data_IF_655532402062
#
_entry.id   IF_655532402062
#
_cell.length_a   1.000
_cell.length_b   1.000
_cell.length_c   1.000
_cell.angle_alpha   90.00
_cell.angle_beta   90.00
_cell.angle_gamma   90.00
#
_symmetry.space_group_name_H-M   'P 1'
#
loop_
_entity.id
_entity.type
_entity.pdbx_description
1 polymer ?
#
# COMPACT_ATOMS: atom_id res chain seq x y z
N UNK A 1 29.44 11.51 -21.21
CA UNK A 1 28.37 11.23 -19.80
C UNK A 1 27.31 9.68 -20.41
N UNK A 2 27.49 9.40 -21.85
CA UNK A 2 27.54 7.92 -22.08
C UNK A 2 28.27 6.75 -21.55
N UNK A 3 29.60 7.33 -22.18
CA UNK A 3 30.80 6.10 -21.44
C UNK A 3 31.01 5.64 -20.03
N UNK A 4 29.56 6.37 -18.99
CA UNK A 4 29.40 5.74 -17.64
C UNK A 4 28.50 4.47 -17.29
N UNK A 5 27.41 4.71 -18.00
CA UNK A 5 26.13 4.27 -18.55
C UNK A 5 26.44 2.93 -19.53
N UNK A 6 27.43 2.95 -20.32
CA UNK A 6 27.74 1.88 -21.86
C UNK A 6 29.57 1.21 -20.82
N UNK A 7 30.01 1.54 -19.50
CA UNK A 7 30.26 0.67 -18.61
C UNK A 7 30.24 -0.40 -17.89
N UNK A 8 29.07 -0.10 -17.23
CA UNK A 8 28.16 -0.87 -16.64
C UNK A 8 27.46 -1.70 -16.96
N UNK A 9 26.96 -1.33 -18.44
CA UNK A 9 25.78 -2.55 -19.09
C UNK A 9 27.12 -3.25 -19.96
N UNK A 10 28.53 -2.60 -20.41
CA UNK A 10 29.77 -3.40 -20.93
C UNK A 10 30.06 -5.04 -19.81
N UNK A 11 29.96 -4.66 -18.51
CA UNK A 11 30.63 -5.59 -17.74
C UNK A 11 29.50 -6.90 -17.42
N UNK A 12 28.35 -6.98 -18.07
CA UNK A 12 27.85 -7.85 -18.08
C UNK A 12 26.53 -8.38 -19.27
N UNK A 13 27.28 -7.36 -20.26
CA UNK A 13 26.99 -8.26 -21.91
C UNK A 13 27.87 -8.66 -22.95
N UNK A 14 28.10 -9.79 -22.32
CA UNK A 14 29.14 -11.12 -23.74
C UNK A 14 27.51 -12.20 -23.44
N UNK A 15 27.40 -12.37 -23.65
CA UNK A 15 26.98 -12.93 -25.77
C UNK A 15 25.43 -12.76 -25.74
N UNK A 16 25.18 -12.49 -27.04
CA UNK A 16 23.73 -12.64 -27.83
C UNK A 16 23.07 -14.00 -27.10
N UNK A 17 21.98 -13.25 -26.48
CA UNK A 17 21.03 -13.89 -25.65
C UNK A 17 19.62 -13.56 -25.64
N UNK A 18 18.57 -13.77 -25.58
CA UNK A 18 17.34 -13.53 -26.29
C UNK A 18 17.16 -12.68 -24.09
N UNK A 19 16.05 -11.68 -24.30
CA UNK A 19 15.85 -10.94 -22.93
C UNK A 19 15.25 -12.05 -21.97
N UNK A 20 16.09 -11.47 -20.76
CA UNK A 20 15.72 -12.74 -20.00
C UNK A 20 14.42 -12.83 -19.63
N UNK A 21 13.56 -11.92 -19.94
CA UNK A 21 11.58 -11.88 -19.66
C UNK A 21 11.41 -12.74 -20.61
N UNK A 22 12.33 -13.11 -21.97
CA UNK A 22 11.70 -14.16 -22.97
C UNK A 22 11.92 -15.42 -22.73
N UNK A 23 13.06 -15.48 -21.77
CA UNK A 23 13.72 -17.05 -21.50
C UNK A 23 12.96 -17.80 -20.14
N UNK A 24 12.57 -16.59 -19.33
CA UNK A 24 11.74 -16.73 -18.36
C UNK A 24 10.69 -15.65 -18.02
N UNK A 25 9.36 -16.13 -18.52
CA UNK A 25 8.40 -15.42 -18.54
C UNK A 25 7.74 -15.39 -17.06
N UNK A 26 7.20 -14.46 -16.99
CA UNK A 26 6.22 -14.18 -15.73
C UNK A 26 5.26 -15.24 -15.60
N UNK A 27 4.81 -15.95 -14.15
CA UNK A 27 4.11 -17.16 -14.35
C UNK A 27 2.69 -16.87 -13.16
N UNK A 28 2.80 -15.45 -12.77
CA UNK A 28 1.82 -15.18 -11.71
C UNK A 28 1.84 -13.33 -11.58
N UNK A 29 1.04 -13.05 -11.27
CA UNK A 29 0.84 -11.27 -11.23
C UNK A 29 1.57 -10.52 -9.77
N UNK A 30 2.24 -11.16 -9.48
CA UNK A 30 3.06 -11.16 -8.46
C UNK A 30 4.24 -10.94 -8.68
N UNK A 31 5.33 -9.37 -8.85
CA UNK A 31 6.66 -9.47 -8.95
C UNK A 31 7.48 -10.31 -8.35
N UNK A 32 7.14 -9.94 -7.45
CA UNK A 32 8.00 -10.52 -6.11
C UNK A 32 8.12 -11.90 -6.28
N UNK A 33 6.92 -12.81 -6.27
CA UNK A 33 7.06 -14.33 -6.56
C UNK A 33 7.85 -14.63 -7.97
N UNK A 34 7.44 -14.30 -8.93
CA UNK A 34 8.10 -13.91 -10.40
C UNK A 34 9.66 -13.91 -10.19
N UNK A 35 9.78 -13.19 -9.60
CA UNK A 35 11.37 -13.00 -9.03
C UNK A 35 12.05 -14.58 -8.65
N UNK A 36 11.22 -14.92 -7.48
CA UNK A 36 11.53 -16.56 -6.72
C UNK A 36 11.56 -17.51 -7.82
N UNK A 37 10.56 -17.54 -9.48
CA UNK A 37 10.01 -18.25 -9.62
C UNK A 37 11.26 -18.07 -11.19
N UNK A 38 11.86 -17.34 -11.06
CA UNK A 38 12.93 -17.22 -12.48
C UNK A 38 14.14 -17.76 -11.18
N UNK A 39 14.25 -17.26 -10.03
CA UNK A 39 15.49 -18.01 -9.36
C UNK A 39 15.75 -19.28 -9.89
N UNK A 40 14.41 -19.78 -9.25
CA UNK A 40 13.90 -21.30 -9.34
C UNK A 40 14.07 -22.34 -10.60
N UNK A 41 13.89 -21.45 -11.80
CA UNK A 41 14.19 -21.92 -13.05
C UNK A 41 15.55 -21.81 -13.49
N UNK A 42 16.06 -20.60 -13.40
CA UNK A 42 17.31 -20.15 -13.40
C UNK A 42 18.43 -21.47 -12.67
N UNK A 43 18.21 -21.68 -11.48
CA UNK A 43 18.56 -22.89 -10.91
C UNK A 43 18.36 -24.08 -11.70
N UNK A 44 17.68 -24.79 -12.10
CA UNK A 44 17.10 -25.84 -12.55
C UNK A 44 18.19 -25.80 -14.23
N UNK A 45 17.73 -24.41 -14.61
CA UNK A 45 19.08 -24.55 -15.88
C UNK A 45 20.28 -24.59 -15.53
N UNK A 46 20.67 -24.41 -14.20
CA UNK A 46 22.03 -24.55 -13.87
C UNK A 46 22.89 -23.05 -13.99
N UNK A 47 22.51 -22.18 -14.35
CA UNK A 47 22.69 -20.92 -14.49
C UNK A 47 22.62 -19.79 -13.10
N UNK A 48 21.93 -20.71 -12.21
CA UNK A 48 22.54 -20.05 -10.32
C UNK A 48 22.89 -21.38 -9.50
N UNK A 49 23.90 -20.61 -8.73
CA UNK A 49 24.48 -21.84 -7.71
C UNK A 49 23.17 -22.23 -6.92
N UNK A 50 23.81 -23.03 -5.83
CA UNK A 50 22.37 -23.76 -4.88
C UNK A 50 22.86 -22.67 -3.52
N UNK A 51 24.00 -21.82 -3.67
CA UNK A 51 23.80 -21.06 -2.76
C UNK A 51 23.30 -19.26 -2.98
N UNK A 52 23.60 -19.36 -4.38
CA UNK A 52 22.85 -18.45 -4.62
C UNK A 52 21.38 -18.33 -4.73
N UNK A 53 21.17 -19.32 -4.93
CA UNK A 53 19.66 -19.31 -4.83
C UNK A 53 18.88 -19.89 -3.51
N UNK A 54 19.58 -20.43 -2.78
CA UNK A 54 19.18 -20.30 -1.44
C UNK A 54 18.56 -19.41 -0.70
N UNK A 55 19.96 -18.20 -1.13
CA UNK A 55 19.49 -16.84 -0.72
C UNK A 55 18.68 -15.95 -1.35
N UNK A 56 17.86 -16.50 -1.93
CA UNK A 56 16.35 -15.92 -2.76
C UNK A 56 15.30 -16.70 -2.27
N UNK A 57 15.38 -17.63 -2.15
CA UNK A 57 14.71 -18.72 -0.85
C UNK A 57 14.30 -18.08 0.55
N UNK A 58 15.48 -18.24 0.88
CA UNK A 58 15.20 -17.61 2.44
C UNK A 58 15.12 -16.08 2.48
N UNK A 59 15.61 -15.12 1.67
CA UNK A 59 14.92 -13.79 1.81
C UNK A 59 13.76 -13.70 1.57
N UNK A 60 12.73 -14.47 0.46
CA UNK A 60 11.26 -14.74 0.15
C UNK A 60 10.45 -15.62 1.35
N UNK A 61 11.27 -16.51 2.28
CA UNK A 61 10.73 -17.37 3.78
C UNK A 61 10.69 -16.07 4.69
N UNK A 62 11.80 -15.15 5.02
CA UNK A 62 11.57 -13.71 5.69
C UNK A 62 10.13 -12.58 5.45
N UNK A 63 10.26 -12.68 4.24
CA UNK A 63 9.09 -11.87 3.63
C UNK A 63 7.96 -12.60 3.59
N UNK A 64 7.90 -13.50 3.72
CA UNK A 64 6.78 -14.67 3.78
C UNK A 64 6.03 -14.50 5.20
N UNK A 65 7.23 -14.95 6.48
CA UNK A 65 6.93 -14.61 7.67
C UNK A 65 6.78 -13.48 8.58
N UNK A 66 6.85 -12.57 8.08
CA UNK A 66 6.18 -11.09 7.98
C UNK A 66 5.04 -10.72 7.77
N UNK A 67 4.61 -11.21 6.36
CA UNK A 67 3.41 -10.91 5.93
C UNK A 67 2.44 -11.44 6.92
N UNK A 68 2.70 -12.88 7.31
CA UNK A 68 1.79 -13.99 7.75
C UNK A 68 2.08 -13.15 9.13
N UNK A 69 3.21 -12.61 10.19
CA UNK A 69 2.74 -12.22 11.14
C UNK A 69 1.84 -10.78 11.08
N UNK A 70 1.72 -10.03 10.23
CA UNK A 70 1.10 -8.79 10.08
C UNK A 70 -0.22 -9.37 9.91
N UNK A 71 -0.89 -10.42 8.87
CA UNK A 71 -2.15 -11.02 9.17
C UNK A 71 -2.41 -11.38 10.19
N UNK A 72 -1.79 -12.27 11.09
CA UNK A 72 -2.18 -13.12 12.08
C UNK A 72 -2.85 -11.72 13.76
N UNK A 73 -2.16 -11.07 13.28
CA UNK A 73 -2.24 -9.80 14.17
C UNK A 73 -3.95 -8.64 13.60
N UNK A 74 -3.66 -8.88 12.58
CA UNK A 74 -4.78 -8.01 12.12
C UNK A 74 -5.90 -9.27 12.63
N UNK A 75 -6.08 -10.28 12.21
CA UNK A 75 -7.53 -11.06 12.33
C UNK A 75 -7.37 -11.50 13.96
N UNK A 76 -6.60 -11.18 15.00
CA UNK A 76 -7.07 -11.14 16.43
C UNK A 76 -7.61 -9.85 16.69
N UNK A 77 -7.42 -8.89 16.18
CA UNK A 77 -7.87 -7.84 16.59
C UNK A 77 -9.53 -7.04 15.90
N UNK A 78 -9.79 -8.56 14.76
CA UNK A 78 -11.29 -8.69 14.04
C UNK A 78 -12.01 -9.22 15.46
N UNK A 79 -13.59 -8.13 15.13
CA UNK A 79 -14.89 -9.18 15.63
C UNK A 79 -15.23 -10.48 14.95
N UNK A 80 -15.94 -11.35 15.91
CA UNK A 80 -15.56 -12.64 15.61
C UNK A 80 -16.86 -12.89 14.50
N UNK A 81 -17.44 -12.01 14.73
CA UNK A 81 -18.37 -11.88 13.14
C UNK A 81 -18.28 -10.73 11.77
N UNK A 82 -16.70 -10.29 12.31
CA UNK A 82 -16.46 -10.19 11.26
C UNK A 82 -16.30 -10.75 9.73
N UNK A 83 -16.29 -10.40 8.87
CA UNK A 83 -16.77 -11.45 7.68
C UNK A 83 -15.08 -11.08 7.03
N UNK A 84 -14.38 -10.32 7.57
CA UNK A 84 -12.74 -10.41 7.09
C UNK A 84 -12.10 -11.56 7.72
N UNK A 85 -12.61 -12.22 9.01
CA UNK A 85 -11.93 -13.07 9.34
C UNK A 85 -11.84 -14.45 9.22
N UNK A 86 -12.85 -15.10 8.18
CA UNK A 86 -12.94 -15.72 7.52
C UNK A 86 -11.94 -16.10 6.12
N UNK A 87 -11.43 -14.46 5.58
CA UNK A 87 -11.09 -14.36 4.82
C UNK A 87 -9.49 -14.41 5.18
N UNK A 88 -8.93 -13.71 6.48
CA UNK A 88 -7.90 -14.00 7.32
C UNK A 88 -7.27 -15.91 7.27
N UNK A 89 -8.28 -16.38 8.15
CA UNK A 89 -8.10 -17.65 8.38
C UNK A 89 -7.64 -18.39 6.97
N UNK A 90 -8.25 -17.98 5.80
CA UNK A 90 -7.94 -18.87 4.36
C UNK A 90 -6.43 -18.24 3.65
N UNK A 91 -6.31 -16.89 4.11
CA UNK A 91 -4.78 -16.24 3.68
C UNK A 91 -4.17 -17.31 4.52
N UNK A 92 -4.00 -17.76 5.80
CA UNK A 92 -2.87 -18.15 6.87
C UNK A 92 -2.87 -19.47 5.96
N UNK A 93 -3.84 -20.46 5.86
CA UNK A 93 -4.04 -21.21 4.98
C UNK A 93 -2.73 -21.26 3.64
N UNK A 94 -3.10 -20.35 3.07
CA UNK A 94 -2.89 -19.83 1.63
C UNK A 94 -1.14 -19.42 1.84
N UNK A 95 -0.81 -19.02 2.97
CA UNK A 95 1.00 -18.45 3.62
C UNK A 95 1.49 -20.02 3.83
N UNK A 96 0.45 -20.42 4.36
CA UNK A 96 1.06 -21.86 4.65
C UNK A 96 1.63 -22.80 3.81
N UNK A 97 0.82 -22.89 2.87
CA UNK A 97 1.12 -24.07 1.83
C UNK A 97 2.42 -23.20 0.79
N UNK A 98 2.24 -21.90 0.67
CA UNK A 98 3.31 -21.24 -0.12
C UNK A 98 4.63 -21.29 0.94
N UNK A 99 4.87 -21.67 2.00
CA UNK A 99 6.05 -21.52 2.94
C UNK A 99 6.25 -23.07 2.38
N UNK A 100 5.40 -24.37 2.43
CA UNK A 100 5.75 -25.50 2.05
C UNK A 100 6.50 -25.59 0.78
N UNK A 101 6.14 -24.82 0.04
CA UNK A 101 6.83 -24.72 -1.30
C UNK A 101 7.88 -24.15 -1.20
N UNK A 102 8.49 -23.32 -0.12
CA UNK A 102 9.55 -22.76 -0.16
C UNK A 102 10.54 -23.87 0.45
N UNK A 103 10.24 -24.49 1.35
CA UNK A 103 10.99 -25.66 1.80
C UNK A 103 11.28 -26.80 1.40
N UNK A 104 10.36 -26.90 0.10
CA UNK A 104 10.44 -27.69 -1.18
C UNK A 104 12.01 -27.39 -1.85
N UNK A 105 11.72 -25.85 -2.16
CA UNK A 105 12.66 -25.69 -2.94
C UNK A 105 13.99 -25.34 -2.25
N UNK A 106 14.51 -25.21 -0.67
CA UNK A 106 15.27 -25.35 0.33
C UNK A 106 16.16 -26.98 -0.33
N UNK A 107 15.48 -27.74 -0.81
CA UNK A 107 16.16 -29.16 -0.82
C UNK A 107 17.02 -29.31 -1.84
N UNK A 108 17.27 -27.75 -2.70
CA UNK A 108 17.99 -27.42 -4.06
C UNK A 108 18.25 -28.88 -5.06
N UNK A 109 17.31 -29.15 -5.23
CA UNK A 109 17.48 -30.47 -5.96
C UNK A 109 16.29 -29.90 -7.35
N UNK A 110 16.32 -30.29 -9.09
CA UNK A 110 15.89 -29.87 -9.76
C UNK A 110 14.39 -30.37 -9.32
N UNK A 111 13.94 -31.70 -9.29
CA UNK A 111 12.74 -31.98 -8.88
C UNK A 111 11.77 -31.55 -7.63
N UNK A 112 12.85 -31.02 -6.33
CA UNK A 112 12.08 -30.31 -5.51
C UNK A 112 11.92 -28.66 -5.82
N UNK A 113 12.88 -28.30 -6.61
CA UNK A 113 12.47 -27.24 -7.06
C UNK A 113 11.56 -26.69 -7.44
N UNK A 114 11.07 -27.81 -8.99
CA UNK A 114 10.00 -27.59 -9.71
C UNK A 114 8.89 -27.63 -9.12
N UNK A 115 8.54 -28.67 -7.99
CA UNK A 115 7.47 -28.99 -7.30
C UNK A 115 7.46 -27.74 -6.37
N UNK A 116 8.43 -27.03 -5.63
CA UNK A 116 8.14 -25.78 -5.24
C UNK A 116 7.65 -24.79 -5.68
N UNK A 117 8.27 -24.42 -6.88
CA UNK A 117 7.29 -23.76 -8.04
C UNK A 117 6.31 -23.56 -8.36
N UNK A 118 5.45 -25.10 -8.22
CA UNK A 118 4.62 -24.72 -8.87
C UNK A 118 3.33 -25.11 -7.50
N UNK A 119 3.86 -25.55 -5.96
CA UNK A 119 3.30 -24.82 -4.71
C UNK A 119 3.48 -23.42 -4.41
N UNK A 120 3.90 -22.64 -4.53
CA UNK A 120 4.15 -21.16 -4.75
C UNK A 120 3.70 -20.97 -5.74
N UNK A 121 2.93 -20.94 -6.52
CA UNK A 121 2.34 -20.38 -7.82
C UNK A 121 0.82 -20.49 -7.63
N UNK A 122 0.42 -21.65 -6.73
CA UNK A 122 -0.90 -22.08 -6.67
C UNK A 122 -1.49 -21.48 -5.59
N UNK A 123 -0.28 -21.34 -4.56
CA UNK A 123 -0.26 -20.18 -3.17
C UNK A 123 -0.74 -19.28 -3.46
N UNK A 124 0.17 -18.70 -4.54
CA UNK A 124 0.02 -17.21 -4.84
C UNK A 124 -1.47 -16.94 -5.22
N UNK A 125 -2.01 -17.76 -6.34
CA UNK A 125 -3.17 -17.36 -6.99
C UNK A 125 -4.03 -17.63 -6.08
N UNK A 126 -4.27 -18.14 -4.50
CA UNK A 126 -5.38 -18.27 -3.60
C UNK A 126 -5.38 -16.80 -3.31
N UNK A 127 -3.67 -16.71 -2.53
CA UNK A 127 -3.75 -15.02 -1.85
C UNK A 127 -4.37 -14.26 -3.03
N UNK A 128 -4.26 -14.05 -4.61
CA UNK A 128 -4.88 -12.96 -5.16
C UNK A 128 -6.24 -13.37 -5.24
N UNK A 129 -6.73 -14.48 -5.12
CA UNK A 129 -8.09 -14.50 -5.19
C UNK A 129 -8.77 -13.88 -3.76
N UNK A 130 -7.69 -14.19 -2.38
CA UNK A 130 -8.55 -13.61 -1.02
C UNK A 130 -8.34 -12.24 -1.19
N UNK A 131 -7.47 -11.71 -1.94
CA UNK A 131 -7.63 -10.31 -2.01
C UNK A 131 -8.65 -9.32 -2.60
N UNK A 132 -8.95 -9.99 -3.60
CA UNK A 132 -9.96 -9.56 -4.11
C UNK A 132 -11.19 -9.33 -3.34
N UNK A 133 -11.31 -10.60 -2.32
CA UNK A 133 -12.35 -10.81 -1.92
C UNK A 133 -12.62 -9.56 -0.68
N UNK A 134 -11.11 -9.31 -0.03
CA UNK A 134 -11.01 -8.00 0.85
C UNK A 134 -11.15 -7.00 0.41
N UNK A 135 -11.13 -6.54 -0.75
CA UNK A 135 -11.18 -5.65 -1.55
C UNK A 135 -12.76 -5.66 -1.68
N UNK A 136 -13.77 -6.76 -2.45
CA UNK A 136 -15.07 -6.39 -2.17
C UNK A 136 -15.72 -6.36 -1.07
N UNK A 137 -15.43 -6.55 0.05
CA UNK A 137 -15.47 -6.53 1.59
C UNK A 137 -15.63 -5.23 2.20
N UNK A 138 -14.50 -4.27 1.87
CA UNK A 138 -14.06 -2.74 2.10
C UNK A 138 -14.87 -2.21 1.06
N UNK A 139 -15.29 -2.70 -0.36
CA UNK A 139 -16.30 -1.69 -1.03
C UNK A 139 -17.61 -1.58 -0.38
N UNK A 140 -18.00 -3.37 0.34
CA UNK A 140 -19.48 -3.46 0.59
C UNK A 140 -19.48 -2.80 1.62
N UNK A 141 -18.90 -2.53 2.55
CA UNK A 141 -18.90 -1.22 3.75
C UNK A 141 -18.52 -0.35 3.54
N UNK A 142 -18.41 0.41 1.99
CA UNK A 142 -18.51 1.62 1.53
C UNK A 142 -20.01 2.31 0.76
N UNK A 143 -20.51 0.64 1.07
CA UNK A 143 -21.91 1.19 0.01
C UNK A 143 -22.88 2.31 0.99
N UNK A 144 -23.60 3.11 0.56
CA UNK A 144 -24.69 3.75 1.21
C UNK A 144 -26.24 3.57 0.76
N UNK A 145 -26.74 2.69 1.60
CA UNK A 145 -28.20 2.78 1.35
C UNK A 145 -29.36 3.70 0.97
N UNK A 146 -30.11 3.63 -0.33
CA UNK A 146 -31.01 4.32 -0.55
C UNK A 146 -32.12 4.27 0.61
N UNK A 147 -32.40 5.36 1.05
CA UNK A 147 -33.40 5.75 2.06
C UNK A 147 -34.75 5.66 1.74
N UNK A 148 -35.02 5.01 -0.04
CA UNK A 148 -37.03 4.96 -0.42
C UNK A 148 -36.99 3.88 -0.71
N UNK A 149 -35.65 2.76 -1.19
CA UNK A 149 -35.90 1.67 -1.67
C UNK A 149 -34.78 0.59 -0.90
N UNK A 150 -34.16 0.57 -0.30
CA UNK A 150 -33.32 0.20 0.73
C UNK A 150 -31.91 -0.41 -0.37
N UNK A 151 -31.92 -0.19 -1.35
CA UNK A 151 -30.69 -0.73 -2.43
C UNK A 151 -29.58 -0.01 -2.10
N UNK A 152 -28.29 -0.90 -2.07
CA UNK A 152 -27.61 -0.39 -1.62
C UNK A 152 -27.05 0.30 -3.17
N UNK A 153 -26.09 1.44 -3.04
CA UNK A 153 -25.70 2.27 -3.89
C UNK A 153 -24.34 2.30 -3.81
N UNK A 154 -23.44 2.50 -4.68
CA UNK A 154 -21.55 3.14 -4.87
C UNK A 154 -22.02 4.73 -4.25
N UNK A 155 -20.75 4.94 -3.50
CA UNK A 155 -20.73 6.20 -2.46
C UNK A 155 -20.84 7.42 -3.15
N UNK A 156 -20.18 7.43 -4.65
CA UNK A 156 -20.30 8.58 -4.95
C UNK A 156 -20.94 8.56 -6.36
N UNK A 157 -22.54 8.28 -5.99
CA UNK A 157 -23.56 8.30 -6.77
C UNK A 157 -24.66 9.49 -6.26
N UNK A 158 -25.28 10.47 -6.87
CA UNK A 158 -26.14 11.48 -6.46
C UNK A 158 -27.47 10.83 -6.46
N UNK A 159 -27.84 9.67 -7.10
CA UNK A 159 -29.01 8.94 -7.59
C UNK A 159 -29.12 7.70 -7.33
N UNK A 160 -29.93 6.77 -6.64
CA UNK A 160 -29.61 5.48 -6.35
C UNK A 160 -30.16 5.19 -7.85
N UNK A 161 -29.63 3.61 -8.41
CA UNK A 161 -29.78 2.90 -9.48
C UNK A 161 -31.06 1.84 -9.63
N UNK A 162 -31.68 1.99 -8.85
CA UNK A 162 -32.66 1.42 -8.14
C UNK A 162 -34.20 2.29 -8.75
N UNK A 163 -34.20 3.08 -8.05
CA UNK A 163 -35.89 4.06 -7.71
C UNK A 163 -35.34 5.65 -8.00
N UNK A 164 -33.95 6.21 -8.76
CA UNK A 164 -33.12 7.58 -8.89
C UNK A 164 -33.88 8.48 -8.09
N UNK A 165 -33.54 8.08 -6.58
CA UNK A 165 -33.79 8.85 -5.47
C UNK A 165 -32.85 9.31 -5.42
N UNK A 166 -32.66 10.82 -4.91
CA UNK A 166 -31.33 11.40 -4.37
C UNK A 166 -30.99 10.71 -2.97
N UNK A 167 -29.57 10.31 -3.41
CA UNK A 167 -28.80 9.26 -1.98
C UNK A 167 -28.66 10.48 -1.03
N UNK A 168 -28.58 9.93 0.35
CA UNK A 168 -27.96 10.89 1.53
C UNK A 168 -26.23 11.25 1.00
N UNK A 169 -25.93 12.53 1.09
CA UNK A 169 -24.86 12.75 1.03
C UNK A 169 -23.57 12.53 1.73
N UNK A 170 -23.73 11.37 2.46
CA UNK A 170 -22.53 11.15 3.58
C UNK A 170 -21.11 10.81 2.73
N UNK A 171 -21.25 10.53 2.06
CA UNK A 171 -19.92 9.87 1.13
C UNK A 171 -19.51 11.05 -0.07
N UNK A 172 -19.96 11.86 -0.06
CA UNK A 172 -19.43 13.68 -1.08
C UNK A 172 -18.83 14.09 -0.02
N UNK A 173 -18.60 13.79 0.93
CA UNK A 173 -17.60 14.89 2.39
C UNK A 173 -16.74 14.08 2.53
N UNK A 174 -16.33 12.68 2.20
CA UNK A 174 -15.63 11.70 2.84
C UNK A 174 -15.07 11.11 1.68
N UNK A 175 -15.49 10.55 0.72
CA UNK A 175 -14.36 9.29 -0.15
C UNK A 175 -14.85 9.39 -1.66
N UNK A 176 -15.65 10.38 -1.96
CA UNK A 176 -15.68 10.31 -3.53
C UNK A 176 -14.79 11.11 -4.38
N UNK A 177 -14.19 11.87 -4.25
CA UNK A 177 -12.85 12.60 -5.08
C UNK A 177 -11.71 11.87 -4.72
N UNK A 178 -11.12 10.92 -4.26
CA UNK A 178 -9.77 10.14 -3.78
C UNK A 178 -9.48 8.85 -4.42
N UNK A 179 -9.53 7.89 -5.18
CA UNK A 179 -8.95 6.90 -5.18
C UNK A 179 -8.99 6.59 -6.95
N UNK A 180 -7.37 6.49 -7.39
CA UNK A 180 -7.02 5.72 -8.32
C UNK A 180 -6.29 4.88 -8.64
N UNK A 181 -6.20 3.64 -9.18
CA UNK A 181 -5.76 2.71 -9.08
C UNK A 181 -4.33 3.08 -9.67
N UNK A 182 -3.30 2.76 -8.75
CA UNK A 182 -1.59 2.38 -9.45
C UNK A 182 -1.78 0.93 -10.02
N UNK A 183 -0.79 1.15 -11.07
CA UNK A 183 -0.45 -0.45 -12.01
C UNK A 183 -0.34 -1.69 -11.00
N UNK A 184 -0.21 -1.49 -9.69
CA UNK A 184 0.01 -2.82 -8.46
C UNK A 184 -1.22 -3.11 -7.52
N UNK A 185 -2.22 -2.92 -8.27
CA UNK A 185 -3.48 -2.85 -7.53
C UNK A 185 -3.57 -2.93 -6.43
N UNK A 186 -2.89 -2.04 -5.49
CA UNK A 186 -2.90 -1.21 -4.39
C UNK A 186 -3.59 0.26 -4.54
N UNK A 187 -4.72 0.24 -3.81
CA UNK A 187 -5.59 1.38 -4.00
C UNK A 187 -4.53 2.17 -2.97
N UNK A 188 -4.69 3.05 -4.08
CA UNK A 188 -3.70 4.63 -3.66
C UNK A 188 -4.67 5.82 -3.70
N UNK A 189 -5.45 6.66 -2.46
CA UNK A 189 -5.95 7.62 -2.90
C UNK A 189 -5.58 8.48 -3.99
N UNK A 190 -6.23 9.07 -4.56
CA UNK A 190 -5.75 9.99 -5.73
C UNK A 190 -4.62 10.76 -5.67
N UNK A 191 -4.51 11.42 -4.88
CA UNK A 191 -3.67 13.00 -4.72
C UNK A 191 -2.85 12.39 -4.15
N UNK A 192 -2.46 10.86 -3.66
CA UNK A 192 -1.39 10.56 -3.54
C UNK A 192 -0.98 9.40 -4.85
N UNK A 193 -1.21 9.15 -5.60
CA UNK A 193 -0.69 8.40 -7.00
C UNK A 193 0.49 8.87 -8.00
N UNK A 194 0.66 10.36 -7.99
CA UNK A 194 1.69 10.74 -8.19
C UNK A 194 2.80 10.49 -7.53
N UNK A 195 2.77 10.18 -5.96
CA UNK A 195 3.88 10.24 -5.58
C UNK A 195 4.42 8.73 -5.36
N UNK A 196 2.95 7.98 -5.16
CA UNK A 196 3.35 6.17 -5.31
C UNK A 196 4.21 5.77 -6.72
N UNK A 197 3.63 6.55 -7.55
CA UNK A 197 4.14 6.19 -8.95
C UNK A 197 5.85 6.86 -8.86
N UNK A 198 5.73 7.84 -8.40
CA UNK A 198 7.34 8.43 -7.81
C UNK A 198 8.07 7.09 -6.93
N UNK A 199 7.62 6.83 -6.27
CA UNK A 199 8.31 6.06 -5.47
C UNK A 199 9.05 4.68 -6.13
N UNK A 200 7.87 3.72 -7.16
CA UNK A 200 8.36 3.00 -7.83
C UNK A 200 9.37 3.42 -9.11
N UNK A 201 9.53 4.64 -9.70
CA UNK A 201 10.18 5.30 -10.50
C UNK A 201 11.50 5.38 -9.75
N UNK A 202 11.36 5.91 -8.94
CA UNK A 202 13.01 6.01 -7.88
C UNK A 202 13.61 5.20 -7.58
N UNK A 203 12.61 3.98 -7.08
CA UNK A 203 13.25 3.08 -6.93
C UNK A 203 13.60 2.22 -8.51
N UNK A 204 13.25 2.08 -9.30
CA UNK A 204 13.66 1.99 -9.96
C UNK A 204 14.71 2.38 -11.34
N UNK A 205 14.67 3.66 -10.87
CA UNK A 205 15.88 4.67 -11.16
C UNK A 205 15.67 5.26 -12.51
N UNK A 206 14.47 5.38 -12.74
CA UNK A 206 13.63 6.02 -14.03
C UNK A 206 13.13 7.01 -14.07
N UNK A 207 13.57 7.37 -12.69
CA UNK A 207 13.63 9.30 -12.27
C UNK A 207 14.69 9.22 -11.03
N UNK A 208 15.04 10.68 -11.40
CA UNK A 208 16.42 11.17 -11.00
C UNK A 208 16.10 11.37 -9.44
N UNK A 209 16.93 10.82 -8.45
CA UNK A 209 17.09 11.29 -6.76
C UNK A 209 16.19 13.08 -6.63
N UNK A 210 17.25 13.58 -7.50
CA UNK A 210 16.24 15.24 -7.44
C UNK A 210 15.31 15.64 -7.47
N UNK A 211 14.58 14.59 -8.83
CA UNK A 211 13.28 14.97 -8.77
C UNK A 211 12.30 14.37 -8.02
N UNK A 212 12.38 13.19 -7.74
CA UNK A 212 11.71 12.14 -6.64
C UNK A 212 11.77 13.13 -5.51
N UNK A 213 13.00 14.21 -4.79
CA UNK A 213 12.77 14.95 -3.50
C UNK A 213 12.05 15.74 -3.95
N UNK A 214 11.78 16.29 -4.87
CA UNK A 214 10.81 17.33 -5.42
C UNK A 214 9.36 17.26 -5.17
N UNK A 215 9.26 15.97 -5.66
CA UNK A 215 7.88 15.43 -5.10
C UNK A 215 7.64 15.47 -3.75
N UNK A 216 8.37 15.07 -2.79
CA UNK A 216 8.43 14.71 -1.77
C UNK A 216 8.27 16.25 -1.14
N UNK A 217 8.80 17.12 -1.54
CA UNK A 217 8.80 18.34 -1.26
C UNK A 217 7.41 19.44 -1.26
N UNK A 218 6.70 18.92 -2.03
CA UNK A 218 5.56 19.40 -2.41
C UNK A 218 4.53 18.72 -1.59
N UNK A 219 4.66 17.72 -1.52
CA UNK A 219 3.85 17.07 -0.23
C UNK A 219 3.80 17.34 1.11
N UNK A 220 4.94 17.69 0.93
CA UNK A 220 5.67 18.40 2.44
C UNK A 220 5.04 19.64 2.42
N UNK A 221 5.35 20.83 1.74
CA UNK A 221 4.33 21.73 1.76
C UNK A 221 3.12 21.78 1.93
N UNK A 222 2.17 20.60 0.96
CA UNK A 222 0.66 20.80 0.99
C UNK A 222 0.64 20.39 2.98
N UNK A 223 0.99 19.31 3.56
CA UNK A 223 1.18 19.15 4.68
C UNK A 223 1.83 20.27 6.27
N UNK A 224 2.20 20.61 5.61
CA UNK A 224 2.60 21.89 6.47
C UNK A 224 1.80 23.33 6.23
N UNK A 225 1.26 23.34 4.79
CA UNK A 225 -0.54 24.53 5.02
C UNK A 225 -0.79 23.79 5.38
N UNK A 226 -1.79 22.95 5.53
CA UNK A 226 -3.01 22.10 6.19
C UNK A 226 -2.62 22.69 7.95
N UNK A 227 -1.27 22.28 8.28
CA UNK A 227 -0.91 22.14 10.14
C UNK A 227 -1.40 24.09 9.98
N UNK A 228 -0.67 25.05 9.45
CA UNK A 228 -1.05 26.26 9.49
C UNK A 228 -2.17 27.16 9.57
N UNK A 229 -3.11 25.84 8.46
CA UNK A 229 -4.28 26.54 8.45
C UNK A 229 -5.51 26.15 9.97
N UNK A 230 -4.96 25.21 10.46
CA UNK A 230 -5.63 24.81 11.74
C UNK A 230 -5.04 25.77 12.79
N UNK A 231 -3.80 25.78 12.48
CA UNK A 231 -3.68 27.12 13.53
C UNK A 231 -4.01 28.04 13.29
N UNK A 232 -4.33 28.83 12.13
CA UNK A 232 -4.97 30.36 12.02
C UNK A 232 -6.26 29.91 12.22
N UNK A 233 -7.00 28.94 11.96
CA UNK A 233 -8.40 28.43 12.89
C UNK A 233 -8.60 28.74 13.88
N UNK A 234 -7.46 28.00 15.20
CA UNK A 234 -7.45 28.12 16.59
C UNK A 234 -7.02 29.55 16.83
N UNK A 235 -6.43 30.46 16.21
CA UNK A 235 -5.79 31.58 16.38
C UNK A 235 -7.04 32.34 16.10
N UNK A 236 -7.79 32.37 14.80
CA UNK A 236 -8.83 33.16 14.61
C UNK A 236 -10.09 32.92 15.99
N UNK A 237 -10.41 32.30 16.15
CA UNK A 237 -11.54 31.85 17.31
C UNK A 237 -11.34 31.45 18.43
N UNK A 238 -9.96 31.92 18.77
CA UNK A 238 -9.55 31.84 20.45
C UNK A 238 -10.37 31.69 21.36
N UNK A 239 -11.75 32.62 21.43
CA UNK A 239 -12.44 32.92 22.61
C UNK A 239 -13.50 31.80 22.09
N UNK A 240 -13.82 31.45 21.12
CA UNK A 240 -14.56 30.08 21.02
C UNK A 240 -14.01 28.51 21.63
N UNK A 241 -12.30 28.67 21.22
CA UNK A 241 -11.75 27.41 22.03
C UNK A 241 -11.46 27.95 23.33
N UNK A 242 -11.43 28.75 23.91
CA UNK A 242 -11.29 29.05 25.27
C UNK A 242 -12.70 28.26 26.52
N UNK A 243 -13.91 28.11 25.51
CA UNK A 243 -15.20 27.80 26.34
C UNK A 243 -15.28 26.18 26.03
N UNK A 244 -14.20 26.10 24.90
CA UNK A 244 -14.26 24.72 24.47
C UNK A 244 -12.93 23.97 24.65
N UNK A 245 -12.79 23.08 25.09
CA UNK A 245 -11.15 22.54 25.82
C UNK A 245 -11.06 21.55 24.80
N UNK A 246 -12.20 20.91 24.67
CA UNK A 246 -12.16 19.31 23.78
C UNK A 246 -12.47 19.76 22.11
N UNK A 247 -12.06 20.99 21.69
CA UNK A 247 -12.10 21.57 20.71
C UNK A 247 -10.90 22.22 20.35
N UNK A 248 -10.10 22.44 21.34
CA UNK A 248 -8.76 22.17 21.40
C UNK A 248 -8.10 21.16 21.16
N UNK A 249 -8.22 20.43 22.10
CA UNK A 249 -7.30 18.80 21.80
C UNK A 249 -8.01 18.51 20.83
N UNK A 250 -9.43 18.53 20.14
CA UNK A 250 -9.25 17.61 18.67
C UNK A 250 -8.25 18.71 17.19
N UNK A 251 -8.63 19.87 17.53
CA UNK A 251 -7.28 20.55 16.55
C UNK A 251 -6.26 20.24 16.99
N UNK A 252 -5.26 20.72 17.90
CA UNK A 252 -3.95 19.78 18.29
C UNK A 252 -3.49 18.72 17.61
N UNK A 253 -5.04 17.47 17.80
CA UNK A 253 -5.33 16.10 17.37
C UNK A 253 -5.00 15.80 15.66
N UNK A 254 -5.44 16.72 15.20
CA UNK A 254 -5.45 16.74 13.75
C UNK A 254 -4.07 17.44 13.11
N UNK A 255 -3.15 18.55 13.73
CA UNK A 255 -1.63 18.61 13.88
C UNK A 255 -0.91 17.74 14.45
N UNK A 256 -1.08 16.88 15.28
CA UNK A 256 -0.17 16.13 15.61
C UNK A 256 -0.31 14.78 14.67
N UNK A 257 -1.29 14.39 13.94
CA UNK A 257 -1.74 13.40 12.51
C UNK A 257 -0.99 14.20 11.15
N UNK A 258 -1.04 15.41 11.25
CA UNK A 258 -0.22 16.41 9.86
C UNK A 258 1.20 15.77 10.05
N UNK A 259 1.66 16.21 11.12
CA UNK A 259 3.38 16.00 11.68
C UNK A 259 3.59 14.37 11.39
N UNK A 260 2.97 13.35 11.85
CA UNK A 260 3.40 12.11 11.68
C UNK A 260 3.37 12.05 10.09
N UNK A 261 2.21 12.66 8.98
CA UNK A 261 2.09 12.40 7.74
C UNK A 261 3.59 13.13 7.33
N UNK A 262 4.04 14.13 7.56
CA UNK A 262 5.53 15.05 7.46
C UNK A 262 6.70 13.91 7.68
N UNK A 263 6.57 13.23 9.26
CA UNK A 263 7.79 12.30 9.35
C UNK A 263 7.87 11.27 8.61
N UNK A 264 6.75 10.84 7.90
CA UNK A 264 6.39 9.57 6.84
C UNK A 264 7.38 10.12 5.56
N UNK A 265 7.02 11.11 5.02
CA UNK A 265 7.47 11.47 4.28
C UNK A 265 8.94 11.92 4.26
N UNK A 266 9.53 12.58 5.44
CA UNK A 266 10.83 12.43 5.70
C UNK A 266 11.72 11.49 5.68
N UNK A 267 11.15 10.19 6.30
CA UNK A 267 11.49 8.68 6.13
C UNK A 267 11.56 8.28 4.72
N UNK A 268 10.39 8.58 4.04
CA UNK A 268 10.46 8.02 2.56
C UNK A 268 11.92 9.04 1.67
N UNK A 269 11.82 9.93 1.94
CA UNK A 269 13.21 10.87 2.09
C UNK A 269 14.57 10.81 1.74
N UNK A 270 14.80 9.65 3.24
CA UNK A 270 16.15 8.64 3.45
C UNK A 270 16.76 7.95 2.42
N UNK A 271 15.71 7.34 1.15
CA UNK A 271 16.24 7.01 0.51
C UNK A 271 16.93 7.57 -0.99
N UNK A 272 17.05 9.30 -0.80
CA UNK A 272 17.94 9.70 -1.49
C UNK A 272 19.64 10.08 -0.77
N UNK A 273 19.39 9.34 0.37
CA UNK A 273 20.91 9.11 0.83
C UNK A 273 21.64 7.77 0.55
N UNK A 274 20.83 6.91 0.52
CA UNK A 274 21.18 5.11 0.84
C UNK A 274 20.80 4.96 -0.31
N UNK A 275 19.76 4.67 -0.78
CA UNK A 275 19.41 4.43 -1.98
C UNK A 275 18.19 2.96 -1.37
N UNK A 276 18.39 2.84 -0.09
CA UNK A 276 17.22 1.79 0.34
C UNK A 276 15.95 1.79 0.55
N UNK A 277 15.28 0.64 -0.48
CA UNK A 277 13.72 0.91 -0.74
C UNK A 277 13.22 0.57 0.28
N UNK A 278 13.31 -0.04 1.47
CA UNK A 278 12.90 0.05 2.88
C UNK A 278 11.66 1.69 3.20
N UNK A 279 13.03 2.77 2.71
CA UNK A 279 12.76 3.83 3.24
C UNK A 279 11.38 3.94 2.87
N UNK A 280 10.97 4.34 1.17
CA UNK A 280 9.57 3.91 0.74
C UNK A 280 8.92 3.25 1.08
N UNK A 281 9.10 2.05 1.31
CA UNK A 281 7.85 1.20 2.02
C UNK A 281 7.38 1.43 3.13
N UNK A 282 8.12 1.26 3.92
CA UNK A 282 7.94 1.89 5.28
C UNK A 282 7.53 4.03 5.50
N UNK A 283 7.77 4.53 5.23
CA UNK A 283 7.56 5.79 4.73
C UNK A 283 6.04 6.19 3.75
N UNK A 284 6.03 5.38 2.82
CA UNK A 284 4.26 4.95 2.40
C UNK A 284 3.54 4.44 3.35
N UNK A 285 3.87 3.44 4.01
CA UNK A 285 2.61 2.50 5.17
C UNK A 285 2.83 3.82 6.35
N UNK A 286 3.61 4.24 6.67
CA UNK A 286 3.53 5.41 8.02
C UNK A 286 2.59 6.61 7.58
N UNK A 287 2.72 6.77 6.27
CA UNK A 287 1.87 8.30 5.35
C UNK A 287 0.57 7.71 5.45
N UNK A 288 0.00 6.64 4.80
CA UNK A 288 -1.16 6.14 5.13
C UNK A 288 -2.31 5.78 6.20
N UNK A 289 -1.45 5.55 7.17
CA UNK A 289 -1.88 5.46 8.80
C UNK A 289 -1.61 6.90 8.84
N UNK A 290 -0.64 7.84 9.00
CA UNK A 290 -1.15 9.23 9.31
C UNK A 290 -1.96 10.33 8.64
N UNK A 291 -2.13 9.60 7.23
CA UNK A 291 -3.18 10.49 6.29
C UNK A 291 -4.48 9.90 7.22
N UNK A 292 -5.11 8.66 7.21
CA UNK A 292 -6.20 8.36 8.19
C UNK A 292 -6.51 9.20 9.60
N UNK A 293 -5.49 9.06 10.38
CA UNK A 293 -5.55 9.76 11.46
C UNK A 293 -5.97 11.31 10.76
N UNK A 294 -5.09 11.86 9.84
CA UNK A 294 -5.72 13.23 9.77
C UNK A 294 -7.17 13.32 9.33
N UNK A 295 -7.52 12.41 8.39
CA UNK A 295 -9.09 12.26 7.88
C UNK A 295 -10.00 12.54 9.40
N UNK A 296 -9.58 10.97 9.74
CA UNK A 296 -10.76 10.93 11.19
C UNK A 296 -10.53 12.13 12.49
N UNK A 297 -9.63 12.79 12.30
CA UNK A 297 -9.46 13.74 13.86
C UNK A 297 -10.08 14.87 12.96
N UNK A 298 -9.59 15.02 12.03
CA UNK A 298 -10.31 16.50 11.18
C UNK A 298 -11.76 16.76 11.01
N UNK A 299 -12.27 15.04 10.53
CA UNK A 299 -13.71 15.06 10.56
C UNK A 299 -14.37 15.75 11.77
N UNK A 300 -14.20 14.75 12.58
CA UNK A 300 -14.40 15.53 14.43
C UNK A 300 -14.03 16.82 15.00
N UNK A 301 -12.35 17.56 14.16
CA UNK A 301 -12.87 18.60 14.65
C UNK A 301 -13.97 19.62 14.01
N UNK A 302 -14.00 19.58 12.48
CA UNK A 302 -14.94 20.71 11.98
C UNK A 302 -16.67 20.00 12.42
N UNK A 303 -16.95 19.07 12.81
CA UNK A 303 -18.08 18.58 13.79
C UNK A 303 -18.20 19.56 14.83
N UNK A 304 -16.98 19.68 15.47
CA UNK A 304 -17.00 20.32 17.31
C UNK A 304 -16.98 21.63 16.77
N UNK A 305 -16.24 22.24 15.69
CA UNK A 305 -16.15 23.54 15.43
C UNK A 305 -17.40 24.19 14.89
N UNK A 306 -18.44 23.48 14.07
CA UNK A 306 -19.84 23.84 13.69
C UNK A 306 -20.51 23.93 14.95
N UNK A 307 -20.48 22.95 15.81
CA UNK A 307 -21.44 23.12 16.67
C UNK A 307 -21.03 23.94 18.04
N UNK A 308 -19.69 24.29 18.28
CA UNK A 308 -19.35 25.99 19.25
C UNK A 308 -19.89 26.51 18.50
N UNK A 309 -20.27 26.81 17.10
CA UNK A 309 -20.68 28.34 16.43
C UNK A 309 -21.67 28.05 16.15
N UNK A 310 -22.95 27.33 16.68
CA UNK A 310 -24.32 27.10 16.75
C UNK A 310 -25.12 27.87 17.50
N UNK A 311 -23.83 27.17 18.74
CA UNK A 311 -24.52 27.51 20.02
C UNK A 311 -23.99 28.91 20.39
#
# INVERSE_FOLDING_TARGET
MTDFLDNIVSAWNDEEGEKESELYPDETNSPNINILIRAGRKFIDGKLTSEEFIHEVDATAERLDKALGELQLYAENLPDDDPAKELAEQSELAYEEFGQGLEEMEKATKEAVEHGIDLCIEAAYKLEYLNQHYLELEQQSMMIECLRCSHPNPPNRDTCESCSATLPNAMREASAENAGYSNDLVMVPKEYLDLYDACDKVAAGDIPVEEWQQQIFLFNERFNSASQQIHDISSTYADTFKDHPDLLAAAEGVVDALDESIEALHRMNQFADDGEVEHLNQGWMDLLAGTQKVQQRGLNFYQMLEAAQEG
#
